data_IF_270381318819
#
_entry.id   IF_270381318819
#
_cell.length_a   1.000
_cell.length_b   1.000
_cell.length_c   1.000
_cell.angle_alpha   90.00
_cell.angle_beta   90.00
_cell.angle_gamma   90.00
#
_symmetry.space_group_name_H-M   'P 1'
#
loop_
_entity.id
_entity.type
_entity.pdbx_description
1 polymer ?
#
# COMPACT_ATOMS: atom_id res chain seq x y z
N UNK A 1 5.09 13.23 8.33
CA UNK A 1 4.83 13.40 6.87
C UNK A 1 4.08 12.84 6.53
N UNK A 2 2.70 13.10 5.51
CA UNK A 2 1.80 12.19 5.25
C UNK A 2 2.48 11.34 4.29
N UNK A 3 1.90 10.06 4.39
CA UNK A 3 1.79 8.68 3.10
C UNK A 3 0.61 7.84 2.87
N UNK A 4 0.93 6.97 2.35
CA UNK A 4 0.00 5.72 1.96
C UNK A 4 0.28 4.55 2.08
N UNK A 5 -0.16 3.61 2.43
CA UNK A 5 -0.15 2.01 2.65
C UNK A 5 -0.99 1.39 2.06
N UNK A 6 -0.98 0.67 1.43
CA UNK A 6 -1.57 -0.32 0.76
C UNK A 6 -1.46 -1.57 1.48
N UNK A 7 -2.27 -2.29 1.63
CA UNK A 7 -2.18 -3.57 2.79
C UNK A 7 -1.83 -4.86 1.67
N UNK A 8 -1.10 -5.58 2.10
CA UNK A 8 -0.91 -6.60 1.72
C UNK A 8 -1.44 -8.00 1.99
N UNK A 9 -1.67 -9.32 1.62
CA UNK A 9 -1.99 -10.50 2.03
C UNK A 9 -0.88 -11.27 2.67
N UNK A 10 -0.35 -10.89 1.88
CA UNK A 10 1.29 -11.66 2.34
C UNK A 10 2.62 -10.94 2.05
N UNK A 11 3.84 -11.29 2.33
CA UNK A 11 4.69 -10.96 2.37
C UNK A 11 5.20 -10.84 0.28
N UNK A 12 4.35 -12.00 -0.03
CA UNK A 12 4.80 -12.30 -1.35
C UNK A 12 3.92 -11.57 -2.25
N UNK A 13 2.64 -10.95 -2.09
CA UNK A 13 1.87 -9.90 -2.86
C UNK A 13 3.11 -8.61 -2.78
N UNK A 14 3.38 -8.16 -1.57
CA UNK A 14 3.97 -6.86 -0.95
C UNK A 14 4.68 -6.77 -1.95
N UNK A 15 5.52 -8.04 -1.89
CA UNK A 15 7.17 -8.01 -2.77
C UNK A 15 6.39 -7.51 -3.92
N UNK A 16 5.57 -8.03 -4.81
CA UNK A 16 5.00 -8.30 -6.24
C UNK A 16 5.00 -6.64 -6.39
N UNK A 17 3.69 -6.27 -5.46
CA UNK A 17 3.29 -4.73 -5.54
C UNK A 17 4.26 -3.53 -5.45
N UNK A 18 5.31 -3.73 -4.77
CA UNK A 18 6.71 -3.22 -5.00
C UNK A 18 7.46 -3.28 -6.54
N UNK A 19 7.31 -4.62 -6.62
CA UNK A 19 8.02 -4.60 -8.19
C UNK A 19 7.17 -4.04 -9.33
N UNK A 20 6.39 -4.38 -9.23
CA UNK A 20 5.10 -3.64 -10.33
C UNK A 20 4.94 -2.48 -10.45
N UNK A 21 4.95 -1.57 -9.03
CA UNK A 21 5.02 -0.19 -8.83
C UNK A 21 6.15 0.39 -9.21
N UNK A 22 6.97 -0.21 -9.28
CA UNK A 22 8.53 -0.04 -10.05
C UNK A 22 8.88 0.14 -11.25
N UNK A 23 8.05 -0.99 -11.81
CA UNK A 23 7.89 -0.98 -13.53
C UNK A 23 6.70 0.26 -14.10
N UNK A 24 6.18 0.93 -13.40
CA UNK A 24 5.44 2.16 -13.33
C UNK A 24 6.16 3.16 -13.45
N UNK A 25 7.64 3.29 -12.66
CA UNK A 25 8.21 4.05 -12.26
C UNK A 25 7.45 4.69 -11.05
N UNK A 26 7.12 4.36 -10.26
CA UNK A 26 6.25 4.50 -8.87
C UNK A 26 7.63 4.08 -7.86
N UNK A 27 7.95 4.62 -7.04
CA UNK A 27 9.11 4.22 -5.67
C UNK A 27 7.79 3.83 -4.68
N UNK A 28 8.14 3.21 -3.94
CA UNK A 28 7.43 1.97 -2.88
C UNK A 28 8.32 1.55 -2.23
N UNK A 29 7.84 1.26 -0.99
CA UNK A 29 8.54 0.50 0.52
C UNK A 29 7.68 -0.62 0.79
N UNK A 30 8.52 -1.85 1.00
CA UNK A 30 7.90 -3.23 1.76
C UNK A 30 8.05 -2.58 3.32
N UNK A 31 7.15 -2.78 4.07
CA UNK A 31 7.39 -2.80 5.79
C UNK A 31 6.29 -3.71 6.33
N UNK A 32 6.43 -3.79 7.74
CA UNK A 32 5.38 -4.54 8.49
C UNK A 32 3.92 -3.77 8.72
N UNK A 33 3.34 -3.75 8.37
CA UNK A 33 2.17 -3.14 8.88
C UNK A 33 2.40 -2.76 10.10
N UNK A 34 1.41 -1.25 10.23
CA UNK A 34 1.84 -0.62 11.65
C UNK A 34 0.85 -2.27 12.39
N UNK A 35 0.93 -1.94 13.82
CA UNK A 35 -0.11 -2.61 15.04
C UNK A 35 -0.95 -2.33 14.82
N UNK A 36 -2.76 -3.26 14.67
CA UNK A 36 -3.73 -2.44 15.36
C UNK A 36 -4.53 -1.75 14.07
N UNK A 37 -3.44 -1.86 12.70
CA UNK A 37 -4.24 -0.68 11.92
C UNK A 37 -5.15 -2.11 11.01
N UNK A 38 -4.84 -3.65 11.40
CA UNK A 38 -6.55 -4.45 11.24
C UNK A 38 -6.34 -5.58 11.91
N UNK A 39 -7.36 -6.13 12.11
CA UNK A 39 -7.84 -6.87 12.67
C UNK A 39 -7.42 -8.36 11.92
N UNK A 40 -7.35 -8.25 11.22
CA UNK A 40 -7.30 -9.11 10.41
C UNK A 40 -5.83 -10.33 9.88
N UNK A 41 -5.16 -9.96 10.95
CA UNK A 41 -3.42 -9.99 11.18
C UNK A 41 -2.45 -9.86 9.89
N UNK A 42 -3.16 -8.95 8.98
CA UNK A 42 -2.10 -8.62 7.81
C UNK A 42 -0.76 -7.99 8.30
N UNK A 43 0.34 -8.82 7.85
CA UNK A 43 1.86 -8.11 8.51
C UNK A 43 2.46 -7.10 7.59
N UNK A 44 2.54 -7.27 6.93
CA UNK A 44 2.96 -6.51 5.32
C UNK A 44 2.46 -5.40 4.61
N UNK A 45 2.89 -4.19 4.14
CA UNK A 45 2.51 -3.36 3.59
C UNK A 45 3.18 -2.22 2.84
N UNK A 46 2.37 -1.75 1.69
CA UNK A 46 3.65 -1.09 0.80
C UNK A 46 3.37 0.63 1.05
N UNK A 47 4.63 1.05 1.37
CA UNK A 47 4.38 2.56 1.58
C UNK A 47 4.90 3.61 -0.02
N UNK A 48 3.63 4.33 -0.12
CA UNK A 48 3.75 4.86 -0.90
C UNK A 48 4.00 6.19 -0.79
N UNK A 49 4.55 7.40 -1.11
CA UNK A 49 4.97 8.72 -1.43
C UNK A 49 3.73 9.56 -1.38
N UNK A 50 3.40 10.84 -0.78
CA UNK A 50 1.83 11.26 -0.57
C UNK A 50 1.73 11.23 -2.42
N UNK A 51 0.21 11.94 -2.86
CA UNK A 51 0.08 11.98 -3.77
C UNK A 51 0.13 11.23 -5.12
N UNK A 52 0.91 9.43 -4.97
CA UNK A 52 1.32 8.92 -6.04
C UNK A 52 0.14 7.50 -5.79
N UNK A 53 -1.00 7.59 -4.83
CA UNK A 53 -2.02 6.92 -4.82
C UNK A 53 -2.66 6.47 -5.99
N UNK A 54 -3.33 7.12 -7.07
CA UNK A 54 -4.03 7.39 -7.52
C UNK A 54 -3.25 6.67 -8.88
N UNK A 55 -1.77 7.00 -9.26
CA UNK A 55 -0.84 5.99 -10.19
C UNK A 55 -0.42 4.52 -9.68
N UNK A 56 -0.66 4.34 -8.35
CA UNK A 56 0.06 3.17 -7.99
C UNK A 56 -1.07 2.37 -7.91
N UNK A 57 -2.59 2.75 -7.49
CA UNK A 57 -3.57 1.89 -8.16
C UNK A 57 -3.92 1.46 -9.15
N UNK A 58 -3.97 2.42 -10.42
CA UNK A 58 -3.90 2.53 -11.86
C UNK A 58 -2.76 1.36 -11.85
N UNK A 59 -1.74 1.37 -11.60
CA UNK A 59 -0.58 0.47 -12.22
C UNK A 59 -0.61 -0.71 -11.21
N UNK A 60 -1.69 -1.11 -9.92
CA UNK A 60 -1.77 -2.35 -9.60
C UNK A 60 -2.55 -2.76 -10.29
N UNK A 61 -3.89 -2.12 -10.94
CA UNK A 61 -4.73 -2.71 -11.68
C UNK A 61 -4.52 -3.34 -12.84
N UNK A 62 -4.39 -2.92 -13.41
CA UNK A 62 -3.11 -3.10 -14.96
C UNK A 62 -2.38 -4.57 -14.40
N UNK A 63 -1.79 -4.68 -13.51
CA UNK A 63 -0.82 -5.66 -13.29
C UNK A 63 -1.92 -6.75 -12.56
N UNK A 64 -2.95 -6.64 -12.52
CA UNK A 64 -4.31 -8.07 -11.91
C UNK A 64 -3.30 -7.88 -10.64
N UNK A 65 -3.19 -7.06 -9.44
CA UNK A 65 -3.38 -7.13 -8.31
C UNK A 65 -4.17 -5.80 -7.77
N UNK A 66 -4.69 -6.77 -6.65
CA UNK A 66 -5.93 -5.70 -5.89
C UNK A 66 -4.87 -5.97 -3.95
N UNK A 67 -4.76 -4.66 -4.07
CA UNK A 67 -4.26 -4.21 -2.58
C UNK A 67 -5.43 -4.72 -1.39
N UNK A 68 -5.04 -5.27 -0.67
CA UNK A 68 -6.47 -6.12 0.62
C UNK A 68 -6.94 -4.41 1.06
N UNK A 69 -6.51 -3.70 1.43
CA UNK A 69 -6.89 -2.65 1.75
C UNK A 69 -5.85 -0.84 1.43
N UNK A 70 -6.52 0.33 1.71
CA UNK A 70 -5.54 1.78 1.48
C UNK A 70 -5.78 2.55 2.64
N UNK A 71 -4.80 3.04 2.93
CA UNK A 71 -4.92 3.96 4.60
C UNK A 71 -4.12 4.93 4.20
N UNK A 72 -4.50 6.05 4.55
CA UNK A 72 -3.65 7.08 4.09
C UNK A 72 -3.47 7.71 5.94
N UNK A 73 -2.05 7.80 6.15
CA UNK A 73 -1.73 8.32 7.32
C UNK A 73 -1.61 9.69 7.55
N UNK A 74 -1.97 10.32 8.31
CA UNK A 74 -1.86 11.70 8.63
C UNK A 74 -1.60 11.96 10.11
N UNK A 75 -1.91 13.35 10.66
CA UNK A 75 -1.59 13.58 11.73
C UNK A 75 -2.31 13.02 12.68
N UNK A 76 -3.44 12.70 12.35
CA UNK A 76 -4.57 12.20 13.23
C UNK A 76 -4.27 10.26 13.07
N UNK A 77 -3.81 10.01 12.58
CA UNK A 77 -3.03 8.24 12.43
C UNK A 77 -3.79 8.00 11.24
N UNK A 78 -4.01 6.72 10.77
CA UNK A 78 -3.97 5.70 9.95
C UNK A 78 -5.23 5.84 9.68
N UNK A 79 -5.85 6.92 8.60
CA UNK A 79 -7.66 6.29 8.17
C UNK A 79 -7.58 5.45 6.68
N UNK A 80 -8.17 4.82 7.36
CA UNK A 80 -9.26 3.74 5.55
C UNK A 80 -9.18 4.62 4.49
N UNK A 81 -9.04 4.82 3.59
CA UNK A 81 -9.09 5.57 2.33
C UNK A 81 -10.58 5.10 1.29
N UNK A 82 -10.75 5.28 0.92
CA UNK A 82 -12.31 5.16 -0.69
C UNK A 82 -11.54 4.38 -1.15
N UNK A 83 -11.86 3.28 -1.93
CA UNK A 83 -11.45 2.69 -3.11
C UNK A 83 -12.33 2.65 -4.13
#
# INVERSE_FOLDING_TARGET
MDHELLLARSITQAQHMVRSLGGCGIRSALMRAPVGLTDRGCAYAVRLRPGTLEAALTCLQAAGIKPLAVYHHTREGYQEAAQ
#
